data_IF_599010170473
#
_entry.id   IF_599010170473
#
_cell.length_a   1.000
_cell.length_b   1.000
_cell.length_c   1.000
_cell.angle_alpha   90.00
_cell.angle_beta   90.00
_cell.angle_gamma   90.00
#
_symmetry.space_group_name_H-M   'P 1'
#
loop_
_entity.id
_entity.type
_entity.pdbx_description
1 polymer ?
#
# COMPACT_ATOMS: atom_id res chain seq x y z
N UNK A 1 19.24 -13.99 -60.19
CA UNK A 1 18.39 -13.15 -59.12
C UNK A 1 18.81 -13.07 -57.92
N UNK A 2 18.53 -12.15 -57.33
CA UNK A 2 19.21 -11.59 -55.89
C UNK A 2 17.96 -11.58 -54.99
N UNK A 3 17.43 -12.33 -54.49
CA UNK A 3 16.43 -11.78 -52.98
C UNK A 3 17.04 -11.14 -52.02
N UNK A 4 16.33 -9.53 -52.00
CA UNK A 4 16.55 -8.80 -50.56
C UNK A 4 15.57 -9.40 -49.65
N UNK A 5 15.90 -9.69 -48.18
CA UNK A 5 15.76 -9.63 -47.27
C UNK A 5 15.14 -8.88 -46.60
N UNK A 6 14.03 -8.35 -46.68
CA UNK A 6 13.36 -7.07 -46.16
C UNK A 6 13.33 -7.47 -44.48
N UNK A 7 13.75 -7.23 -43.35
CA UNK A 7 13.64 -7.61 -42.28
C UNK A 7 13.03 -6.73 -41.56
N UNK A 8 11.86 -6.81 -41.48
CA UNK A 8 10.98 -5.93 -40.51
C UNK A 8 11.09 -6.35 -38.90
N UNK A 9 11.59 -4.95 -38.29
CA UNK A 9 11.99 -5.06 -37.15
C UNK A 9 10.54 -4.47 -36.47
N UNK A 10 10.36 -5.48 -35.62
CA UNK A 10 9.26 -5.33 -35.38
C UNK A 10 8.97 -4.47 -34.06
N UNK A 11 8.97 -3.17 -33.97
CA UNK A 11 9.38 -2.32 -32.12
C UNK A 11 8.15 -2.64 -31.68
N UNK A 12 8.25 -3.43 -30.79
CA UNK A 12 7.18 -3.39 -29.58
C UNK A 12 7.02 -2.08 -28.86
N UNK A 13 6.30 -1.42 -29.40
CA UNK A 13 5.94 -0.22 -28.32
C UNK A 13 5.27 -0.97 -26.98
N UNK A 14 6.49 -0.93 -26.03
CA UNK A 14 6.03 -0.80 -24.59
C UNK A 14 5.76 0.85 -24.22
N UNK A 15 3.79 0.75 -24.93
CA UNK A 15 3.08 1.39 -23.96
C UNK A 15 3.58 1.83 -22.73
N UNK A 16 4.51 2.62 -21.72
CA UNK A 16 4.72 2.63 -20.39
C UNK A 16 3.54 3.73 -19.80
N UNK A 17 2.54 3.11 -19.38
CA UNK A 17 1.56 3.93 -18.57
C UNK A 17 2.55 5.43 -18.45
N UNK A 18 2.33 6.57 -19.23
CA UNK A 18 2.54 7.71 -18.29
C UNK A 18 1.36 8.49 -17.69
N UNK A 19 0.74 8.47 -16.50
CA UNK A 19 0.06 8.97 -15.48
C UNK A 19 -0.01 10.29 -15.82
N UNK A 20 1.04 10.80 -16.03
CA UNK A 20 1.38 12.45 -15.88
C UNK A 20 0.41 13.11 -17.43
N UNK A 21 0.34 12.21 -18.52
CA UNK A 21 -0.15 12.39 -19.59
C UNK A 21 -1.83 12.01 -19.75
N UNK A 22 -2.09 11.24 -18.60
CA UNK A 22 -3.56 10.98 -18.29
C UNK A 22 -4.83 12.59 -18.47
N UNK A 23 -5.70 12.36 -19.01
CA UNK A 23 -6.82 13.77 -18.86
C UNK A 23 -7.11 13.97 -17.85
N UNK A 24 -7.06 13.19 -16.87
CA UNK A 24 -7.49 13.35 -15.45
C UNK A 24 -6.41 13.65 -14.32
N UNK A 25 -5.02 13.70 -15.11
CA UNK A 25 -3.89 13.78 -14.41
C UNK A 25 -3.73 15.28 -13.57
N UNK A 26 -4.27 16.37 -14.41
CA UNK A 26 -4.13 17.58 -14.36
C UNK A 26 -4.38 18.07 -12.99
N UNK A 27 -5.76 17.50 -12.55
CA UNK A 27 -6.34 17.79 -11.67
C UNK A 27 -5.83 17.44 -10.19
N UNK A 28 -5.07 16.60 -10.04
CA UNK A 28 -4.62 15.47 -8.98
C UNK A 28 -3.06 16.05 -9.08
N UNK A 29 -2.16 16.85 -9.83
CA UNK A 29 -1.03 17.63 -10.31
C UNK A 29 -1.20 18.95 -9.67
N UNK A 30 -2.40 19.73 -10.17
CA UNK A 30 -2.76 21.04 -9.59
C UNK A 30 -3.07 20.93 -8.17
N UNK A 31 -3.71 19.99 -7.57
CA UNK A 31 -4.25 19.90 -6.36
C UNK A 31 -2.88 19.92 -5.27
N UNK A 32 -1.97 18.52 -5.73
CA UNK A 32 -0.73 18.71 -5.35
C UNK A 32 0.20 19.58 -5.40
N UNK A 33 0.11 20.43 -6.08
CA UNK A 33 1.23 21.83 -6.22
C UNK A 33 0.56 22.88 -5.83
N UNK A 34 -0.86 23.42 -5.90
CA UNK A 34 -1.45 24.33 -4.82
C UNK A 34 -1.31 24.58 -4.15
N UNK A 35 -2.66 23.27 -3.49
CA UNK A 35 -2.96 23.07 -1.92
C UNK A 35 -2.11 22.59 -1.02
N UNK A 36 -1.05 21.43 -1.69
CA UNK A 36 0.09 20.74 -0.52
C UNK A 36 1.58 21.25 -1.38
N UNK A 37 1.49 22.10 -2.03
CA UNK A 37 2.99 23.19 -2.09
C UNK A 37 4.12 22.12 -2.51
N UNK A 38 3.76 20.93 -3.74
CA UNK A 38 4.96 19.65 -4.60
C UNK A 38 5.40 20.81 -5.73
N UNK A 39 6.12 20.25 -6.17
CA UNK A 39 7.23 21.00 -6.59
C UNK A 39 6.44 20.50 -8.34
N UNK A 40 6.06 21.02 -9.63
CA UNK A 40 4.98 20.52 -10.28
C UNK A 40 5.61 19.33 -11.40
N UNK A 41 7.45 19.83 -11.71
CA UNK A 41 8.57 18.77 -12.28
C UNK A 41 8.42 17.49 -11.14
N UNK A 42 8.18 17.50 -9.69
CA UNK A 42 8.87 16.31 -9.41
C UNK A 42 7.23 15.41 -9.36
N UNK A 43 6.24 16.33 -9.14
CA UNK A 43 4.73 15.18 -9.19
C UNK A 43 4.39 14.33 -10.65
N UNK A 44 5.05 15.41 -11.59
CA UNK A 44 4.97 15.09 -13.13
C UNK A 44 5.98 13.62 -12.88
N UNK A 45 7.06 13.57 -12.73
CA UNK A 45 8.25 12.77 -12.97
C UNK A 45 8.22 11.43 -12.20
N UNK A 46 7.28 11.33 -10.70
CA UNK A 46 6.90 10.43 -10.16
C UNK A 46 5.37 9.53 -10.93
N UNK A 47 4.54 10.30 -11.67
CA UNK A 47 3.48 10.03 -12.47
C UNK A 47 3.94 9.59 -13.35
N UNK A 48 5.25 9.70 -13.98
CA UNK A 48 5.67 8.62 -15.35
C UNK A 48 6.39 7.75 -14.84
N UNK A 49 7.15 7.57 -13.81
CA UNK A 49 7.44 6.47 -12.98
C UNK A 49 6.35 5.58 -13.00
N UNK A 50 4.96 5.64 -12.50
CA UNK A 50 4.29 4.86 -11.99
C UNK A 50 4.13 4.23 -12.92
N UNK A 51 3.67 2.80 -13.22
CA UNK A 51 3.33 1.76 -13.86
C UNK A 51 1.65 1.17 -13.93
N UNK A 52 1.19 1.13 -14.86
CA UNK A 52 -0.42 0.36 -14.92
C UNK A 52 -0.15 -1.26 -14.25
N UNK A 53 -0.87 -2.08 -13.57
CA UNK A 53 -0.35 -2.85 -13.02
C UNK A 53 -1.93 -3.92 -13.63
N UNK A 54 -2.24 -4.55 -14.63
CA UNK A 54 -3.74 -4.86 -15.08
C UNK A 54 -4.23 -5.98 -14.07
N UNK A 55 -3.18 -6.78 -13.32
CA UNK A 55 -3.58 -7.79 -12.40
C UNK A 55 -4.04 -7.22 -11.28
N UNK A 56 -3.85 -5.68 -10.69
CA UNK A 56 -4.90 -4.91 -10.27
C UNK A 56 -6.14 -4.91 -10.69
N UNK A 57 -6.11 -4.90 -11.41
CA UNK A 57 -7.67 -4.11 -12.03
C UNK A 57 -8.73 -5.57 -11.94
N UNK A 58 -7.97 -6.72 -12.19
CA UNK A 58 -8.82 -7.96 -12.40
C UNK A 58 -9.23 -8.59 -10.81
N UNK A 59 -8.13 -8.29 -9.55
CA UNK A 59 -8.25 -8.91 -8.52
C UNK A 59 -9.17 -7.60 -7.81
N UNK A 60 -9.78 -6.27 -8.41
CA UNK A 60 -10.35 -5.64 -7.51
C UNK A 60 -11.91 -6.23 -8.25
N UNK A 61 -11.75 -6.76 -9.03
CA UNK A 61 -12.93 -6.72 -9.98
C UNK A 61 -13.80 -8.34 -9.63
N UNK A 62 -13.12 -8.85 -8.83
CA UNK A 62 -13.30 -10.41 -8.33
C UNK A 62 -12.80 -10.83 -7.05
N UNK A 63 -12.86 -10.17 -5.36
CA UNK A 63 -12.59 -9.79 -4.49
C UNK A 63 -13.26 -11.64 -4.05
N UNK A 64 -12.27 -12.10 -3.40
CA UNK A 64 -12.57 -13.24 -2.63
C UNK A 64 -13.62 -13.44 -1.21
N UNK A 65 -14.29 -12.58 -1.08
CA UNK A 65 -14.96 -11.80 0.28
C UNK A 65 -16.26 -12.24 -0.75
N UNK A 66 -16.55 -11.93 -1.61
CA UNK A 66 -17.74 -12.10 -2.37
C UNK A 66 -18.28 -13.26 -3.21
N UNK A 67 -16.80 -14.38 -3.07
CA UNK A 67 -16.79 -15.63 -4.44
C UNK A 67 -16.75 -16.93 -3.17
N UNK A 68 -16.41 -16.39 -1.88
CA UNK A 68 -15.80 -18.05 -0.94
C UNK A 68 -17.34 -17.90 0.11
N UNK A 69 -17.47 -19.34 0.96
CA UNK A 69 -18.30 -19.20 2.31
C UNK A 69 -17.21 -19.11 3.00
N UNK A 70 -17.96 -18.59 4.22
CA UNK A 70 -17.62 -18.17 5.55
C UNK A 70 -16.76 -19.53 5.83
N UNK A 71 -16.77 -20.70 5.75
CA UNK A 71 -16.40 -21.73 6.07
C UNK A 71 -14.75 -21.93 5.43
N UNK A 72 -14.35 -21.79 4.32
CA UNK A 72 -13.49 -21.51 3.57
C UNK A 72 -12.77 -20.31 4.13
N UNK A 73 -13.13 -19.22 3.77
CA UNK A 73 -12.75 -17.70 4.43
C UNK A 73 -12.10 -17.83 5.57
N UNK A 74 -13.07 -18.65 6.68
CA UNK A 74 -11.79 -18.41 8.12
C UNK A 74 -10.82 -19.14 7.94
N UNK A 75 -10.99 -20.09 7.42
CA UNK A 75 -9.89 -21.51 7.65
C UNK A 75 -8.18 -20.76 6.95
N UNK A 76 -8.67 -19.59 6.45
CA UNK A 76 -7.65 -18.35 5.82
C UNK A 76 -6.32 -18.06 7.25
N UNK A 77 -7.34 -17.52 8.19
CA UNK A 77 -6.98 -17.02 9.52
C UNK A 77 -6.36 -17.78 10.91
N UNK A 78 -7.89 -18.52 10.85
CA UNK A 78 -7.29 -19.73 11.65
C UNK A 78 -7.09 -21.34 11.85
N UNK A 79 -5.75 -20.74 11.08
CA UNK A 79 -4.58 -21.60 11.07
C UNK A 79 -3.67 -21.96 12.45
N UNK A 80 -3.40 -23.17 12.86
CA UNK A 80 -2.93 -23.13 14.17
C UNK A 80 -1.43 -22.84 14.00
N UNK A 81 -0.79 -22.72 12.78
CA UNK A 81 0.77 -22.03 13.01
C UNK A 81 0.85 -20.66 13.14
N UNK A 82 -0.19 -19.81 12.31
CA UNK A 82 -1.07 -18.43 12.59
C UNK A 82 -1.07 -18.05 14.20
N UNK A 83 -1.87 -18.98 14.76
CA UNK A 83 -2.30 -18.84 16.15
C UNK A 83 -0.48 -18.99 16.96
N UNK A 84 -0.16 -20.24 16.79
CA UNK A 84 1.16 -20.71 17.07
C UNK A 84 2.21 -19.31 17.36
N UNK A 85 2.37 -18.71 16.06
CA UNK A 85 3.08 -17.23 15.52
C UNK A 85 2.38 -16.63 16.61
N UNK A 86 1.29 -16.08 16.89
CA UNK A 86 0.66 -14.90 17.24
C UNK A 86 1.40 -14.93 18.77
N UNK A 87 1.47 -16.32 18.93
CA UNK A 87 1.45 -16.32 20.99
C UNK A 87 3.21 -16.33 21.25
N UNK A 88 4.18 -16.33 20.08
CA UNK A 88 5.59 -16.71 19.84
C UNK A 88 5.59 -14.93 19.96
N UNK A 89 4.88 -14.24 18.96
CA UNK A 89 4.86 -12.26 18.52
C UNK A 89 4.29 -12.04 19.95
N UNK A 90 3.58 -12.63 20.75
CA UNK A 90 2.80 -11.89 21.77
C UNK A 90 4.34 -12.05 23.15
N UNK A 91 4.69 -13.12 23.73
CA UNK A 91 5.47 -13.60 24.46
C UNK A 91 7.00 -12.48 24.13
N UNK A 92 7.32 -12.47 22.79
CA UNK A 92 8.53 -11.94 22.26
C UNK A 92 8.45 -10.38 22.88
N UNK A 93 7.46 -9.82 22.53
CA UNK A 93 7.28 -8.38 22.64
C UNK A 93 6.00 -8.20 24.17
N UNK A 94 6.13 -9.04 24.72
CA UNK A 94 5.50 -8.66 26.19
C UNK A 94 5.38 -7.14 26.57
N UNK A 95 6.80 -7.01 27.12
CA UNK A 95 6.43 -5.62 27.67
C UNK A 95 6.15 -4.20 26.83
N UNK A 96 6.31 -4.19 25.38
CA UNK A 96 5.95 -3.61 24.48
C UNK A 96 4.00 -3.49 24.43
N UNK A 97 3.96 -4.76 24.66
CA UNK A 97 2.24 -4.94 24.89
C UNK A 97 1.59 -4.89 25.93
N UNK A 98 2.26 -4.81 27.25
CA UNK A 98 1.88 -4.50 28.42
C UNK A 98 1.25 -2.66 28.95
N UNK A 99 2.41 -2.28 27.68
CA UNK A 99 2.27 -0.58 28.09
C UNK A 99 1.81 -0.08 27.23
N UNK A 100 1.48 -0.81 26.04
CA UNK A 100 0.42 -0.26 25.00
C UNK A 100 -0.85 -0.63 25.63
N UNK A 101 -1.32 -1.81 26.13
CA UNK A 101 -2.70 -2.01 26.82
C UNK A 101 -3.10 -1.36 27.79
N UNK A 102 -2.12 -1.05 28.49
CA UNK A 102 -2.02 0.08 29.59
C UNK A 102 -2.65 1.17 29.56
N UNK A 103 -1.88 1.95 28.55
CA UNK A 103 -2.31 2.91 27.89
C UNK A 103 -3.19 3.41 26.91
N UNK A 104 -3.53 2.14 26.22
CA UNK A 104 -4.39 2.72 25.04
C UNK A 104 -5.90 1.75 25.62
N UNK A 105 -6.10 1.16 26.82
CA UNK A 105 -7.06 -0.22 26.82
C UNK A 105 -7.22 -0.98 25.91
N UNK A 106 -6.45 -1.66 25.22
CA UNK A 106 -7.08 -2.31 23.67
C UNK A 106 -6.44 -3.87 24.08
N UNK A 107 -7.10 -4.58 24.54
CA UNK A 107 -6.35 -6.07 25.01
C UNK A 107 -5.34 -6.18 24.07
N UNK A 108 -4.30 -7.06 24.05
CA UNK A 108 -3.00 -6.98 23.79
C UNK A 108 -3.47 -8.40 22.19
N UNK A 109 -4.33 -9.53 23.12
CA UNK A 109 -4.86 -10.53 22.34
C UNK A 109 -5.39 -9.66 20.61
N UNK A 110 -6.04 -8.95 20.98
CA UNK A 110 -6.91 -8.08 19.80
C UNK A 110 -6.34 -7.36 18.75
N UNK A 111 -4.76 -6.65 18.75
CA UNK A 111 -4.12 -5.90 18.45
C UNK A 111 -3.02 -7.67 17.58
N UNK A 112 -2.79 -8.15 18.47
CA UNK A 112 -2.00 -9.10 17.86
C UNK A 112 -2.78 -10.03 17.11
N UNK A 113 -4.29 -10.12 17.35
CA UNK A 113 -5.06 -10.73 16.07
C UNK A 113 -5.32 -10.17 15.07
N UNK A 114 -4.82 -8.87 14.95
CA UNK A 114 -5.32 -7.80 13.59
C UNK A 114 -4.01 -7.69 12.91
N UNK A 115 -2.67 -8.05 13.62
CA UNK A 115 -1.65 -7.86 12.77
C UNK A 115 -1.47 -9.56 12.35
N UNK A 116 -1.77 -10.66 12.89
CA UNK A 116 -2.23 -11.53 12.28
C UNK A 116 -2.48 -11.80 11.57
N UNK A 117 -4.10 -11.25 11.18
CA UNK A 117 -5.01 -11.05 9.94
C UNK A 117 -4.28 -10.48 8.63
N UNK A 118 -3.76 -9.44 9.50
CA UNK A 118 -3.17 -8.21 8.17
C UNK A 118 -1.66 -8.79 7.33
N UNK A 119 -0.95 -9.35 8.34
CA UNK A 119 0.79 -9.61 7.50
C UNK A 119 1.26 -10.56 8.23
N UNK A 120 0.59 -11.30 8.96
CA UNK A 120 1.29 -12.46 9.77
C UNK A 120 2.37 -12.27 10.59
N UNK A 121 1.98 -10.93 11.01
CA UNK A 121 3.03 -10.31 12.41
C UNK A 121 4.21 -9.92 11.39
N UNK A 122 4.01 -8.97 9.88
CA UNK A 122 4.58 -8.18 9.57
C UNK A 122 5.81 -9.18 8.58
N UNK A 123 5.22 -10.48 8.18
CA UNK A 123 6.25 -11.38 7.22
C UNK A 123 5.49 -11.31 6.16
N UNK A 124 4.19 -10.40 5.49
CA UNK A 124 3.51 -10.56 4.42
C UNK A 124 3.13 -8.80 4.83
N UNK A 125 3.48 -8.17 3.97
CA UNK A 125 3.21 -7.01 4.06
C UNK A 125 2.72 -6.50 2.29
N UNK A 126 2.74 -7.05 1.67
CA UNK A 126 2.32 -7.10 0.54
C UNK A 126 3.48 -6.56 -0.83
N UNK A 127 3.39 -6.74 -1.87
CA UNK A 127 4.84 -6.95 -2.82
C UNK A 127 4.33 -5.74 -3.73
N UNK A 128 3.47 -4.99 -4.54
CA UNK A 128 3.02 -4.05 -5.68
C UNK A 128 3.93 -2.81 -5.03
N UNK A 129 4.16 -1.70 -5.85
CA UNK A 129 4.60 -0.81 -5.63
C UNK A 129 2.91 0.07 -5.58
N UNK A 130 3.20 0.77 -4.16
CA UNK A 130 1.91 1.19 -3.56
C UNK A 130 1.60 2.49 -4.36
N UNK A 131 2.87 3.00 -5.20
CA UNK A 131 2.56 4.09 -6.17
C UNK A 131 1.68 3.30 -7.54
N UNK A 132 2.19 2.49 -8.17
CA UNK A 132 1.64 1.55 -9.13
C UNK A 132 0.24 1.43 -8.88
N UNK A 133 0.08 0.98 -7.66
CA UNK A 133 -1.74 -0.05 -7.14
C UNK A 133 -2.67 1.68 -6.99
N UNK A 134 -1.88 2.65 -6.47
CA UNK A 134 -3.29 3.78 -6.34
C UNK A 134 -3.09 4.70 -7.59
N UNK A 135 -1.87 4.84 -8.45
CA UNK A 135 -2.03 5.04 -9.68
C UNK A 135 -3.29 4.26 -11.08
N UNK A 136 -3.15 3.18 -10.70
CA UNK A 136 -3.90 1.91 -11.78
C UNK A 136 -5.25 2.54 -11.26
N UNK A 137 -5.62 2.09 -9.77
CA UNK A 137 -6.86 1.95 -9.18
C UNK A 137 -7.39 3.50 -9.28
N UNK A 138 -6.49 4.44 -9.27
CA UNK A 138 -7.13 5.95 -9.20
C UNK A 138 -7.77 6.55 -10.89
N UNK A 139 -6.61 6.01 -12.37
CA UNK A 139 -7.02 5.83 -13.03
C UNK A 139 -7.60 5.38 -14.14
N UNK A 140 -7.19 4.14 -14.14
CA UNK A 140 -7.97 3.26 -14.62
C UNK A 140 -9.20 2.22 -13.84
N UNK A 141 -9.81 2.59 -12.59
CA UNK A 141 -10.61 2.04 -11.92
C UNK A 141 -11.80 2.74 -11.60
N UNK A 142 -12.67 3.10 -12.64
CA UNK A 142 -13.83 4.17 -12.36
C UNK A 142 -14.64 3.69 -11.31
N UNK A 143 -14.73 3.22 -10.87
CA UNK A 143 -15.93 2.48 -9.66
C UNK A 143 -15.61 3.40 -8.64
N UNK A 144 -14.12 3.74 -8.10
CA UNK A 144 -13.64 4.04 -7.10
C UNK A 144 -12.27 5.07 -7.00
N UNK A 145 -12.12 5.59 -8.51
CA UNK A 145 -10.91 6.60 -9.24
C UNK A 145 -11.28 7.62 -8.05
N UNK A 146 -11.97 8.28 -7.64
CA UNK A 146 -12.24 9.52 -6.83
C UNK A 146 -11.36 9.43 -6.03
N UNK A 147 -12.03 8.04 -4.86
CA UNK A 147 -11.39 7.53 -3.72
C UNK A 147 -9.51 7.17 -3.71
N UNK A 148 -9.43 6.35 -4.74
CA UNK A 148 -7.51 5.88 -4.65
C UNK A 148 -6.67 7.62 -5.56
N UNK A 149 -7.92 8.33 -6.09
CA UNK A 149 -6.58 9.54 -6.23
C UNK A 149 -6.56 10.11 -5.36
N UNK A 150 -7.79 10.65 -4.44
CA UNK A 150 -7.67 11.04 -2.76
C UNK A 150 -6.41 10.24 -2.22
N UNK A 151 -6.57 9.04 -1.91
CA UNK A 151 -5.29 8.42 -1.36
C UNK A 151 -4.22 8.60 -1.89
N UNK A 152 -4.21 8.69 -3.70
CA UNK A 152 -2.75 8.87 -3.85
C UNK A 152 -1.90 10.40 -3.70
N UNK A 153 -3.12 10.95 -3.36
CA UNK A 153 -2.62 12.62 -3.04
C UNK A 153 -2.10 12.43 -1.43
N UNK A 154 -2.49 11.38 -0.86
CA UNK A 154 -2.09 10.91 0.83
C UNK A 154 -1.09 10.56 0.76
N UNK A 155 -0.65 9.51 -0.30
CA UNK A 155 0.21 8.88 -0.50
C UNK A 155 2.13 10.14 -1.00
N UNK A 156 1.17 11.16 -1.52
CA UNK A 156 2.67 11.67 -1.90
C UNK A 156 2.74 12.75 -0.51
N UNK A 157 1.85 13.15 0.18
CA UNK A 157 1.68 13.80 1.34
C UNK A 157 2.65 13.06 2.90
N UNK A 158 2.37 11.49 3.24
CA UNK A 158 3.06 10.48 3.72
C UNK A 158 4.69 10.40 3.62
N UNK A 159 4.50 10.16 2.61
CA UNK A 159 5.67 9.93 1.46
C UNK A 159 7.06 11.31 2.00
N UNK A 160 6.65 12.18 1.88
CA UNK A 160 7.12 13.82 2.19
C UNK A 160 7.18 13.79 3.86
N UNK A 161 6.19 13.97 3.77
CA UNK A 161 6.34 13.71 6.03
C UNK A 161 7.23 12.65 6.48
N UNK A 162 7.20 11.74 5.87
CA UNK A 162 8.40 10.58 6.60
C UNK A 162 9.61 10.38 5.92
N UNK A 163 9.85 11.29 5.47
CA UNK A 163 11.61 11.67 4.27
C UNK A 163 11.21 9.79 3.26
N UNK A 164 10.26 9.39 3.17
CA UNK A 164 9.89 8.19 2.42
C UNK A 164 10.30 8.20 1.18
N UNK A 165 11.30 7.14 0.25
CA UNK A 165 11.57 7.16 -1.03
C UNK A 165 9.90 6.47 -2.21
N UNK A 166 8.89 7.19 -2.33
CA UNK A 166 7.85 7.14 -3.00
C UNK A 166 7.82 5.96 -3.87
N UNK A 167 8.94 5.67 -4.31
CA UNK A 167 8.72 4.64 -5.91
C UNK A 167 9.13 3.58 -5.37
N UNK A 168 9.35 3.26 -3.83
CA UNK A 168 10.27 2.06 -3.51
C UNK A 168 9.28 1.67 -2.62
N UNK A 169 8.12 2.19 -1.92
CA UNK A 169 7.29 1.49 -1.04
C UNK A 169 6.55 0.62 -1.63
N UNK A 170 6.29 -0.28 -0.96
CA UNK A 170 5.72 -1.63 -1.13
C UNK A 170 4.44 -1.93 -0.27
N UNK A 171 3.23 -2.57 -0.69
CA UNK A 171 2.08 -2.62 0.10
C UNK A 171 1.09 -3.91 -0.82
N UNK A 172 -0.17 -3.97 -0.45
CA UNK A 172 -1.38 -4.77 -1.01
C UNK A 172 -1.63 -4.14 -2.54
N UNK A 173 -2.16 -5.00 -3.19
CA UNK A 173 -2.92 -4.50 -4.58
C UNK A 173 -3.65 -3.22 -4.72
N UNK A 174 -4.35 -3.53 -3.10
CA UNK A 174 -4.84 -1.64 -3.03
C UNK A 174 -4.65 -0.45 -2.57
N UNK A 175 -3.36 -0.77 -2.14
CA UNK A 175 -2.32 0.30 -1.94
C UNK A 175 -2.37 0.33 -0.02
N UNK A 176 -2.53 -0.64 0.48
CA UNK A 176 -2.46 -0.55 1.76
C UNK A 176 -0.96 -1.30 2.27
N UNK A 177 -0.72 -0.43 3.50
CA UNK A 177 0.86 -0.52 3.76
C UNK A 177 1.00 -0.86 5.34
N UNK A 178 2.44 -1.40 5.71
CA UNK A 178 3.08 -1.77 6.47
C UNK A 178 2.42 -3.00 7.59
N UNK A 179 2.97 -3.13 8.76
CA UNK A 179 2.35 -4.02 9.67
C UNK A 179 0.68 -4.35 9.64
N UNK A 180 0.01 -3.42 9.62
CA UNK A 180 -1.39 -2.82 9.85
C UNK A 180 -1.92 -2.54 8.54
N UNK A 181 -1.44 -2.68 7.55
CA UNK A 181 -1.88 -2.66 6.34
C UNK A 181 -3.01 -1.07 6.05
N UNK A 182 -2.02 -0.47 6.44
CA UNK A 182 -3.20 1.29 6.71
C UNK A 182 -3.01 1.77 4.89
N UNK A 183 -4.57 2.24 4.67
CA UNK A 183 -4.05 2.90 3.81
C UNK A 183 -3.26 4.30 4.03
N UNK A 184 -3.19 5.21 3.13
CA UNK A 184 -2.57 6.35 2.78
C UNK A 184 -3.42 7.31 3.81
N UNK A 185 -3.90 7.86 3.37
CA UNK A 185 -4.91 8.53 4.70
C UNK A 185 -5.08 8.10 6.18
N UNK A 186 -5.45 6.46 6.29
CA UNK A 186 -4.90 6.43 7.68
C UNK A 186 -3.69 6.23 8.61
N UNK A 187 -2.78 5.80 7.33
CA UNK A 187 -1.37 6.26 8.45
C UNK A 187 -1.71 7.59 8.51
N UNK A 188 -1.51 8.33 7.43
CA UNK A 188 -1.53 9.97 7.78
C UNK A 188 -2.11 10.44 9.56
N UNK A 189 -3.29 9.80 9.89
CA UNK A 189 -3.84 10.20 10.51
C UNK A 189 -3.97 9.36 11.95
N UNK A 190 -3.34 8.50 11.95
CA UNK A 190 -3.70 7.33 12.93
C UNK A 190 -2.46 6.57 13.96
N UNK A 191 -1.18 6.77 13.08
CA UNK A 191 0.27 6.38 12.57
C UNK A 191 0.59 7.13 13.89
N UNK A 192 1.48 6.47 14.97
CA UNK A 192 1.60 7.01 15.69
C UNK A 192 4.18 7.32 16.03
N UNK A 193 4.48 7.99 16.40
CA UNK A 193 5.92 7.31 17.26
C UNK A 193 5.91 6.70 18.08
N UNK A 194 5.70 5.78 18.40
CA UNK A 194 5.67 5.23 19.82
C UNK A 194 7.12 5.13 20.26
N UNK A 195 8.16 4.66 20.10
CA UNK A 195 9.37 4.37 19.95
C UNK A 195 10.23 5.85 19.97
N UNK A 196 9.63 6.77 19.31
CA UNK A 196 10.19 8.55 20.16
C UNK A 196 11.34 8.47 18.86
N UNK A 197 12.02 7.95 17.91
CA UNK A 197 12.76 8.03 16.99
C UNK A 197 12.35 8.95 15.95
N UNK A 198 11.37 9.88 15.67
CA UNK A 198 10.86 11.06 15.29
C UNK A 198 9.93 10.55 13.82
N UNK A 199 9.79 9.74 13.25
CA UNK A 199 8.92 8.83 12.63
C UNK A 199 8.04 7.87 13.08
N UNK A 200 6.88 7.99 12.43
CA UNK A 200 5.64 6.74 12.64
C UNK A 200 5.95 5.91 11.68
N UNK A 201 6.65 4.73 11.40
CA UNK A 201 7.20 3.60 10.76
C UNK A 201 6.65 2.71 11.24
N UNK A 202 5.61 2.40 10.77
CA UNK A 202 4.53 1.41 10.34
C UNK A 202 5.26 -0.04 9.47
N UNK A 203 6.36 0.48 8.74
CA UNK A 203 6.87 -1.05 8.04
C UNK A 203 7.51 -1.67 8.62
N UNK A 204 8.80 -0.93 9.73
CA UNK A 204 9.62 -1.52 10.40
C UNK A 204 9.67 -1.39 11.73
N UNK A 205 9.16 -0.37 12.35
CA UNK A 205 8.92 -0.17 13.62
C UNK A 205 7.91 -1.13 14.33
N UNK A 206 8.26 -2.31 14.96
CA UNK A 206 7.18 -3.09 16.07
C UNK A 206 6.62 -1.92 16.88
N UNK A 207 7.53 -1.33 18.06
CA UNK A 207 6.38 -0.44 18.75
C UNK A 207 5.44 0.78 18.21
N UNK A 208 5.54 0.95 16.80
CA UNK A 208 4.73 2.13 16.06
C UNK A 208 3.52 1.27 15.35
N UNK A 209 4.25 0.26 15.01
CA UNK A 209 3.19 -1.03 14.80
C UNK A 209 2.09 -1.58 15.94
N UNK A 210 2.14 -1.76 16.62
CA UNK A 210 1.53 -2.25 18.03
C UNK A 210 0.25 -1.19 18.84
N UNK A 211 1.19 -0.34 18.79
CA UNK A 211 0.71 1.25 19.49
C UNK A 211 -0.59 1.56 18.48
#
# INVERSE_FOLDING_TARGET
MRYSLFTIILLANFSFADYSSHPEAKELIDSLVQDHNFEQSYVVSVLQAAKKQTRILDSMSSPAEFTWTWERYKKLFLEEKRIANGKLFLTKHNDLFNKVENEFGVPREIITSILGVETRYGKIKGSYKVLDSLATLGFDFPRRSKFFKSELIQFFRLTRENNLDILSIQGSYAGAMGYGQFISSSYRAYAVDYDGDGYADLFNSVPDAVA
#
